data_IF_475384527984
#
_entry.id   IF_475384527984
#
_cell.length_a   1.000
_cell.length_b   1.000
_cell.length_c   1.000
_cell.angle_alpha   90.00
_cell.angle_beta   90.00
_cell.angle_gamma   90.00
#
_symmetry.space_group_name_H-M   'P 1'
#
loop_
_entity.id
_entity.type
_entity.pdbx_description
1 polymer ?
#
# COMPACT_ATOMS: atom_id res chain seq x y z
N UNK A 1 -11.77 -22.36 0.31
CA UNK A 1 -11.21 -20.92 -0.54
C UNK A 1 -12.01 -19.89 -0.25
N UNK A 2 -13.16 -19.48 0.21
CA UNK A 2 -13.73 -18.07 0.81
C UNK A 2 -13.27 -17.67 1.73
N UNK A 3 -12.92 -18.57 2.73
CA UNK A 3 -12.37 -17.90 4.20
C UNK A 3 -11.22 -17.48 3.98
N UNK A 4 -10.32 -17.87 3.61
CA UNK A 4 -9.35 -17.49 3.03
C UNK A 4 -9.03 -15.55 2.55
N UNK A 5 -10.02 -15.67 1.63
CA UNK A 5 -9.91 -14.31 0.48
C UNK A 5 -10.56 -13.17 1.74
N UNK A 6 -11.63 -13.60 2.04
CA UNK A 6 -12.39 -12.71 3.54
C UNK A 6 -11.21 -12.25 4.14
N UNK A 7 -10.36 -13.03 5.13
CA UNK A 7 -8.86 -12.88 5.74
C UNK A 7 -7.90 -12.13 5.41
N UNK A 8 -7.66 -11.98 3.82
CA UNK A 8 -6.46 -11.26 3.40
C UNK A 8 -7.08 -9.80 3.67
N UNK A 9 -8.57 -9.71 2.88
CA UNK A 9 -8.90 -8.78 2.48
C UNK A 9 -9.63 -7.80 3.88
N UNK A 10 -10.05 -7.94 4.87
CA UNK A 10 -10.18 -7.83 6.01
C UNK A 10 -8.37 -7.22 6.73
N UNK A 11 -7.39 -8.37 6.43
CA UNK A 11 -6.33 -8.03 7.11
C UNK A 11 -5.91 -6.48 6.14
N UNK A 12 -6.13 -6.38 4.69
CA UNK A 12 -5.86 -5.43 4.21
C UNK A 12 -5.90 -3.94 4.19
N UNK A 13 -7.57 -4.03 4.58
CA UNK A 13 -8.31 -2.90 4.78
C UNK A 13 -7.80 -2.34 6.19
N UNK A 14 -7.60 -3.17 7.27
CA UNK A 14 -6.99 -2.82 8.38
C UNK A 14 -5.98 -2.00 8.61
N UNK A 15 -5.13 -2.41 7.57
CA UNK A 15 -3.86 -2.89 7.20
C UNK A 15 -3.75 -1.51 7.12
N UNK A 16 -4.42 -0.77 5.72
CA UNK A 16 -4.43 0.59 5.33
C UNK A 16 -5.17 1.60 6.49
N UNK A 17 -5.81 1.67 7.04
CA UNK A 17 -6.07 2.36 8.27
C UNK A 17 -4.95 2.60 9.09
N UNK A 18 -4.11 1.46 9.48
CA UNK A 18 -2.77 1.65 10.85
C UNK A 18 -2.05 2.25 9.46
N UNK A 19 -1.55 2.13 8.28
CA UNK A 19 -0.35 3.01 7.55
C UNK A 19 -1.12 4.52 7.74
N UNK A 20 -2.37 4.67 7.28
CA UNK A 20 -2.97 5.74 7.32
C UNK A 20 -2.71 6.85 8.21
N UNK A 21 -3.38 6.21 9.57
CA UNK A 21 -2.44 6.75 11.16
C UNK A 21 -1.20 7.10 11.48
N UNK A 22 -1.04 6.11 11.12
CA UNK A 22 1.03 6.81 11.22
C UNK A 22 1.60 7.04 10.15
N UNK A 23 1.35 7.24 8.74
CA UNK A 23 2.23 8.28 8.04
C UNK A 23 1.45 8.97 7.47
N UNK A 24 -0.02 9.02 7.44
CA UNK A 24 -0.41 9.98 6.88
C UNK A 24 -1.23 9.31 5.49
N UNK A 25 -2.62 9.77 5.27
CA UNK A 25 -3.39 8.67 4.44
C UNK A 25 -3.13 9.14 2.65
N UNK A 26 -2.09 9.72 2.54
CA UNK A 26 -2.08 10.15 0.80
C UNK A 26 -0.29 9.35 0.81
N UNK A 27 -0.02 8.59 0.21
CA UNK A 27 1.44 7.96 -0.55
C UNK A 27 2.08 8.66 -1.89
N UNK A 28 3.05 9.88 -1.26
CA UNK A 28 3.41 10.27 -2.48
C UNK A 28 4.57 9.54 -3.49
N UNK A 29 4.76 9.54 -4.48
CA UNK A 29 5.93 8.96 -5.29
C UNK A 29 7.22 10.38 -4.59
N UNK A 30 8.40 10.12 -4.52
CA UNK A 30 9.47 10.39 -4.21
C UNK A 30 9.76 11.54 -5.82
N UNK A 31 8.94 11.46 -7.19
CA UNK A 31 9.21 12.28 -8.44
C UNK A 31 7.71 12.49 -8.75
N UNK A 32 7.44 12.97 -10.00
CA UNK A 32 6.40 13.15 -11.17
C UNK A 32 5.35 11.82 -11.00
N UNK A 33 4.94 10.78 -10.00
CA UNK A 33 4.11 10.02 -9.98
C UNK A 33 3.09 10.35 -9.24
N UNK A 34 1.81 9.28 -9.41
CA UNK A 34 0.88 9.68 -8.58
C UNK A 34 0.53 9.95 -7.39
N UNK A 35 -0.04 10.58 -6.64
CA UNK A 35 -0.78 10.38 -4.96
C UNK A 35 -1.80 9.43 -5.18
N UNK A 36 -1.69 8.39 -4.14
CA UNK A 36 -2.53 7.18 -4.26
C UNK A 36 -2.66 6.90 -2.81
N UNK A 37 -3.96 6.17 -2.61
CA UNK A 37 -4.19 6.02 -0.96
C UNK A 37 -3.07 4.73 -0.74
N UNK A 38 -3.22 4.33 0.41
CA UNK A 38 -2.38 2.89 0.87
C UNK A 38 -2.70 1.23 0.08
N UNK A 39 -3.75 1.31 -0.29
CA UNK A 39 -4.23 0.46 -1.06
C UNK A 39 -3.68 0.71 -2.37
N UNK A 40 -3.86 1.47 -3.05
CA UNK A 40 -3.46 2.00 -4.60
C UNK A 40 -1.55 1.60 -4.45
N UNK A 41 -1.28 2.56 -3.37
CA UNK A 41 0.39 1.98 -3.16
C UNK A 41 0.75 0.69 -3.37
N UNK A 42 -0.25 -0.41 -2.42
CA UNK A 42 0.28 -1.50 -2.13
C UNK A 42 0.36 -2.17 -3.99
N UNK A 43 -0.75 -1.81 -4.72
CA UNK A 43 -1.20 -2.52 -6.08
C UNK A 43 0.10 -1.44 -6.38
N UNK A 44 0.32 -0.33 -6.82
CA UNK A 44 1.37 0.32 -7.41
C UNK A 44 3.15 -0.31 -7.24
N UNK A 45 3.51 -0.71 -5.66
CA UNK A 45 4.62 -1.56 -5.08
C UNK A 45 4.63 -2.50 -5.57
N UNK A 46 3.38 -3.33 -6.12
CA UNK A 46 3.26 -4.78 -6.48
C UNK A 46 3.78 -5.20 -8.05
N UNK A 47 3.11 -4.19 -8.55
CA UNK A 47 2.67 -4.38 -10.03
C UNK A 47 2.99 -2.82 -10.86
N UNK A 48 4.03 -2.01 -9.92
CA UNK A 48 4.19 -0.87 -10.68
C UNK A 48 3.91 -0.14 -11.42
N UNK A 49 4.22 0.90 -12.61
CA UNK A 49 2.87 1.80 -12.85
C UNK A 49 1.79 1.83 -13.47
N UNK A 50 1.66 -0.04 -14.16
CA UNK A 50 0.71 -0.23 -15.42
C UNK A 50 -0.24 -0.90 -14.20
N UNK A 51 -0.40 -0.79 -12.89
CA UNK A 51 -0.98 -1.71 -11.84
C UNK A 51 -2.45 -1.58 -12.20
N UNK A 52 -3.19 -0.73 -12.81
CA UNK A 52 -4.64 -0.34 -13.05
C UNK A 52 -4.70 -1.27 -14.13
N UNK A 53 -4.46 -1.57 -15.16
CA UNK A 53 -4.45 -2.21 -16.59
C UNK A 53 -4.13 -3.67 -15.88
N UNK A 54 -2.80 -4.34 -14.76
CA UNK A 54 -3.02 -4.95 -14.66
C UNK A 54 -3.91 -5.92 -13.96
N UNK A 55 -4.24 -5.17 -12.79
CA UNK A 55 -5.72 -5.47 -12.08
C UNK A 55 -6.85 -5.45 -12.75
N UNK A 56 -7.52 -5.11 -14.09
CA UNK A 56 -8.39 -4.85 -14.77
C UNK A 56 -8.02 -6.08 -15.79
N UNK A 57 -7.02 -6.11 -16.39
CA UNK A 57 -6.21 -7.35 -17.34
C UNK A 57 -7.00 -8.88 -16.59
N UNK A 58 -6.39 -8.79 -15.36
CA UNK A 58 -6.39 -10.22 -14.85
C UNK A 58 -7.45 -10.62 -13.66
N UNK A 59 -8.11 -9.24 -13.61
CA UNK A 59 -9.67 -9.50 -13.07
C UNK A 59 -9.47 -9.58 -11.64
N UNK A 60 -8.04 -8.68 -11.30
CA UNK A 60 -7.62 -8.64 -9.84
C UNK A 60 -8.64 -7.53 -8.72
N UNK A 61 -9.47 -8.03 -8.22
CA UNK A 61 -10.79 -7.03 -6.91
C UNK A 61 -9.74 -7.44 -5.67
N UNK A 62 -9.42 -8.73 -5.30
CA UNK A 62 -9.18 -8.69 -3.92
C UNK A 62 -7.89 -8.95 -3.69
N UNK A 63 -7.20 -8.46 -2.74
CA UNK A 63 -5.92 -8.86 -1.99
C UNK A 63 -5.53 -10.37 -2.07
N UNK A 64 -4.76 -10.79 -2.32
CA UNK A 64 -3.91 -12.33 -1.70
C UNK A 64 -2.92 -11.87 -0.83
N UNK A 65 -2.54 -13.38 -0.31
CA UNK A 65 -1.69 -13.77 0.56
C UNK A 65 -0.06 -13.16 0.09
N UNK A 66 0.56 -12.39 -1.48
CA UNK A 66 1.16 -11.88 -1.56
C UNK A 66 1.17 -10.05 -1.18
N UNK A 67 0.07 -9.46 -1.11
CA UNK A 67 -0.42 -8.20 -1.11
C UNK A 67 -0.24 -8.41 0.54
N UNK A 68 -1.01 -9.60 1.62
CA UNK A 68 -0.53 -9.29 3.15
C UNK A 68 0.59 -9.59 3.64
N UNK A 69 1.57 -10.13 2.51
CA UNK A 69 3.16 -10.21 2.82
C UNK A 69 3.79 -9.03 2.56
N UNK A 70 3.36 -8.03 1.53
CA UNK A 70 4.19 -7.05 1.39
C UNK A 70 4.17 -5.76 2.04
N UNK A 71 2.28 -5.76 2.85
CA UNK A 71 1.54 -5.23 3.96
C UNK A 71 2.44 -5.17 5.18
N UNK A 72 2.93 -6.47 5.16
CA UNK A 72 3.65 -6.79 6.88
C UNK A 72 4.92 -6.55 6.19
N UNK A 73 5.85 -6.12 5.45
CA UNK A 73 7.11 -5.68 5.23
C UNK A 73 6.85 -4.31 5.21
N UNK A 74 6.24 -3.95 5.06
CA UNK A 74 5.92 -2.32 4.99
C UNK A 74 5.61 -1.52 6.35
N UNK A 75 4.26 -2.31 7.31
CA UNK A 75 4.77 -2.00 8.85
C UNK A 75 5.68 -1.89 9.29
N UNK A 76 6.54 -3.00 9.10
CA UNK A 76 7.93 -3.33 9.77
C UNK A 76 8.74 -2.41 9.37
N UNK A 77 8.41 -1.40 8.54
CA UNK A 77 9.37 -0.44 8.32
C UNK A 77 9.99 -0.51 7.21
N UNK A 78 10.11 -1.96 6.57
CA UNK A 78 11.04 -1.81 4.87
C UNK A 78 9.82 -1.37 3.71
N UNK A 79 9.74 0.29 4.05
CA UNK A 79 9.01 0.60 2.50
C UNK A 79 10.10 0.82 1.62
N UNK A 80 8.99 0.99 0.23
CA UNK A 80 9.75 1.32 -1.29
C UNK A 80 10.43 3.15 -0.70
N UNK A 81 11.91 2.51 -1.67
CA UNK A 81 12.68 4.25 -1.76
C UNK A 81 11.61 4.76 -2.23
N UNK A 82 10.31 4.71 -3.60
CA UNK A 82 10.16 5.67 -4.16
C UNK A 82 9.03 5.90 -3.65
N UNK A 83 8.67 5.40 -2.00
CA UNK A 83 7.85 5.91 -2.01
C UNK A 83 8.17 7.55 -0.90
N UNK A 84 7.41 8.65 -0.81
CA UNK A 84 7.19 9.70 -0.03
C UNK A 84 5.91 10.66 0.92
N UNK A 85 6.24 10.89 2.10
CA UNK A 85 5.44 10.85 3.13
C UNK A 85 5.69 12.20 3.88
N UNK A 86 4.93 13.47 3.24
CA UNK A 86 5.81 14.44 4.12
C UNK A 86 5.27 14.60 5.81
N UNK A 87 4.06 14.14 6.34
CA UNK A 87 4.08 13.95 7.77
C UNK A 87 5.03 13.16 8.34
N UNK A 88 5.85 12.17 7.81
CA UNK A 88 7.27 11.46 8.77
C UNK A 88 8.83 12.59 8.90
N UNK A 89 8.40 13.54 8.26
CA UNK A 89 9.03 14.61 8.70
C UNK A 89 8.89 15.68 9.93
N UNK A 90 8.11 15.89 10.55
CA UNK A 90 7.41 16.47 11.10
C UNK A 90 8.05 16.23 13.05
N UNK A 91 8.60 14.82 12.93
CA UNK A 91 9.13 14.33 14.15
C UNK A 91 10.73 14.69 14.41
N UNK A 92 11.33 15.40 13.17
CA UNK A 92 12.49 16.40 13.57
C UNK A 92 12.67 17.51 13.55
N UNK A 93 12.34 18.53 14.65
CA UNK A 93 13.32 19.61 15.11
C UNK A 93 12.38 20.33 16.42
N UNK A 94 13.16 20.97 17.37
CA UNK A 94 14.43 21.09 17.70
C UNK A 94 15.06 19.85 18.88
#
# INVERSE_FOLDING_TARGET
MVEMILWTTDFVIRWIGRMAKKHGGIVHTQGEGPAMDWGQALSYGRYGPDWIKIMERDKIKDPDMEAVKIAKKWESGELPEWMYFPSAQQEKKP
#
